data_IF_742788411953
#
_entry.id   IF_742788411953
#
_cell.length_a   1.000
_cell.length_b   1.000
_cell.length_c   1.000
_cell.angle_alpha   90.00
_cell.angle_beta   90.00
_cell.angle_gamma   90.00
#
_symmetry.space_group_name_H-M   'P 1'
#
loop_
_entity.id
_entity.type
_entity.pdbx_description
1 polymer ?
#
# COMPACT_ATOMS: atom_id res chain seq x y z
N UNK A 1 -0.31 -17.77 -12.57
CA UNK A 1 0.77 -18.02 -12.75
C UNK A 1 2.08 -17.76 -13.18
N UNK A 2 3.02 -17.81 -12.12
CA UNK A 2 4.49 -17.39 -12.09
C UNK A 2 4.92 -17.57 -13.16
N UNK A 3 5.78 -16.14 -13.86
CA UNK A 3 6.42 -16.59 -15.52
C UNK A 3 8.20 -17.71 -14.99
N UNK A 4 8.04 -18.42 -15.74
CA UNK A 4 9.71 -19.23 -15.40
C UNK A 4 11.11 -18.09 -15.08
N UNK A 5 10.97 -16.99 -15.27
CA UNK A 5 12.17 -16.53 -15.07
C UNK A 5 12.28 -16.00 -13.56
N UNK A 6 10.74 -15.44 -13.15
CA UNK A 6 10.72 -15.24 -11.65
C UNK A 6 10.88 -16.95 -10.96
N UNK A 7 10.34 -17.29 -11.35
CA UNK A 7 10.91 -19.00 -10.75
C UNK A 7 12.38 -19.22 -10.58
N UNK A 8 12.87 -19.18 -11.83
CA UNK A 8 14.56 -19.38 -11.59
C UNK A 8 15.38 -18.47 -10.55
N UNK A 9 14.79 -17.04 -10.32
CA UNK A 9 15.23 -16.19 -9.42
C UNK A 9 14.89 -16.78 -7.83
N UNK A 10 13.62 -17.08 -7.95
CA UNK A 10 13.59 -17.59 -6.33
C UNK A 10 14.35 -18.86 -5.87
N UNK A 11 14.70 -19.69 -7.22
CA UNK A 11 15.33 -21.31 -7.33
C UNK A 11 17.14 -20.39 -7.08
N UNK A 12 17.57 -19.27 -6.97
CA UNK A 12 18.77 -18.76 -6.90
C UNK A 12 18.88 -18.05 -5.42
N UNK A 13 18.12 -18.24 -4.56
CA UNK A 13 17.81 -17.72 -3.10
C UNK A 13 18.94 -18.23 -2.54
N UNK A 14 19.42 -17.55 -1.48
CA UNK A 14 20.19 -17.82 -0.21
C UNK A 14 19.62 -18.90 0.35
N UNK A 15 20.19 -20.12 0.92
CA UNK A 15 19.75 -21.11 1.60
C UNK A 15 18.61 -21.05 2.59
N UNK A 16 19.11 -19.56 3.85
CA UNK A 16 17.75 -19.16 4.20
C UNK A 16 16.78 -18.40 3.61
N UNK A 17 16.33 -17.87 2.84
CA UNK A 17 15.78 -17.51 2.01
C UNK A 17 14.82 -18.38 1.62
N UNK A 18 15.45 -19.47 0.82
CA UNK A 18 15.00 -20.59 0.30
C UNK A 18 13.91 -21.54 0.98
N UNK A 19 14.65 -21.54 2.48
CA UNK A 19 14.07 -22.30 3.52
C UNK A 19 12.32 -21.60 3.35
N UNK A 20 12.59 -20.40 3.22
CA UNK A 20 11.25 -19.79 3.79
C UNK A 20 10.23 -19.65 2.56
N UNK A 21 10.68 -19.16 1.36
CA UNK A 21 10.16 -19.77 0.06
C UNK A 21 9.36 -21.38 0.32
N UNK A 22 10.46 -22.48 0.51
CA UNK A 22 9.99 -23.67 0.69
C UNK A 22 8.77 -23.81 1.59
N UNK A 23 8.86 -22.91 2.68
CA UNK A 23 7.78 -23.40 3.82
C UNK A 23 6.59 -22.53 3.49
N UNK A 24 6.30 -21.52 2.70
CA UNK A 24 5.90 -20.50 1.85
C UNK A 24 4.52 -21.42 0.58
N UNK A 25 5.65 -22.35 -0.04
CA UNK A 25 4.85 -23.53 -0.86
C UNK A 25 4.56 -24.34 0.07
N UNK A 26 4.93 -24.61 0.49
CA UNK A 26 4.36 -26.07 1.40
C UNK A 26 2.88 -26.13 1.88
N UNK A 27 2.72 -24.56 2.81
CA UNK A 27 1.38 -23.72 3.28
C UNK A 27 0.73 -23.76 2.57
N UNK A 28 0.89 -23.13 1.03
CA UNK A 28 0.21 -22.49 0.16
C UNK A 28 -0.38 -23.92 -0.77
N UNK A 29 0.27 -24.86 -0.41
CA UNK A 29 -0.27 -26.27 -1.11
C UNK A 29 -1.34 -26.86 0.19
N UNK A 30 -1.10 -26.61 0.95
CA UNK A 30 -2.00 -27.68 2.28
C UNK A 30 -3.46 -26.18 1.99
N UNK A 31 -3.32 -25.28 1.80
CA UNK A 31 -4.76 -24.04 1.58
C UNK A 31 -4.51 -23.30 2.50
N UNK A 32 -3.54 -23.30 3.79
CA UNK A 32 -3.03 -22.80 4.93
C UNK A 32 -2.45 -20.91 4.30
N UNK A 33 -3.67 -20.43 4.74
CA UNK A 33 -3.61 -18.67 4.04
C UNK A 33 -3.33 -17.83 4.79
N UNK A 34 -3.60 -17.83 6.20
CA UNK A 34 -2.91 -17.41 7.38
C UNK A 34 -1.53 -17.72 7.36
N UNK A 35 -0.94 -18.70 7.50
CA UNK A 35 0.15 -18.85 7.43
C UNK A 35 1.21 -18.86 6.04
N UNK A 36 1.07 -18.70 5.19
CA UNK A 36 1.54 -18.53 4.07
C UNK A 36 1.51 -16.55 3.93
N UNK A 37 0.66 -16.07 4.15
CA UNK A 37 0.86 -15.13 4.42
C UNK A 37 2.37 -14.33 5.54
N UNK A 38 2.21 -14.83 6.83
CA UNK A 38 3.12 -14.93 7.76
C UNK A 38 4.89 -15.42 7.12
N UNK A 39 4.88 -16.51 6.01
CA UNK A 39 5.50 -16.57 5.41
C UNK A 39 6.58 -15.98 4.32
N UNK A 40 5.79 -15.48 3.83
CA UNK A 40 5.47 -14.37 2.40
C UNK A 40 5.98 -12.96 3.11
N UNK A 41 5.67 -12.83 4.18
CA UNK A 41 6.59 -11.06 4.89
C UNK A 41 7.59 -11.66 5.77
N UNK A 42 8.01 -12.92 6.11
CA UNK A 42 9.38 -13.79 6.69
C UNK A 42 10.35 -13.61 5.27
N UNK A 43 9.85 -14.45 4.33
CA UNK A 43 10.91 -14.29 3.30
C UNK A 43 11.09 -12.63 2.58
N UNK A 44 10.25 -12.00 2.63
CA UNK A 44 10.46 -10.58 1.91
C UNK A 44 11.24 -9.08 2.91
N UNK A 45 11.01 -9.78 4.39
CA UNK A 45 11.82 -8.85 5.33
C UNK A 45 13.49 -9.69 5.14
N UNK A 46 13.62 -11.21 5.28
CA UNK A 46 15.03 -11.68 4.84
C UNK A 46 15.65 -11.18 3.63
N UNK A 47 15.07 -11.32 2.41
CA UNK A 47 15.58 -11.29 1.38
C UNK A 47 16.19 -9.44 1.42
N UNK A 48 15.35 -8.64 2.05
CA UNK A 48 15.40 -7.12 1.77
C UNK A 48 16.79 -6.69 3.12
N UNK A 49 17.00 -7.99 3.75
CA UNK A 49 18.25 -7.65 4.57
C UNK A 49 19.31 -7.72 3.95
N UNK A 50 19.36 -9.13 3.14
CA UNK A 50 20.20 -9.90 2.35
C UNK A 50 20.67 -9.03 1.38
N UNK A 51 19.90 -7.89 0.61
CA UNK A 51 20.00 -6.92 -0.39
C UNK A 51 20.82 -6.18 0.08
N UNK A 52 20.48 -5.62 1.39
CA UNK A 52 21.45 -4.75 2.29
C UNK A 52 22.95 -5.31 2.34
N UNK A 53 23.22 -6.16 2.63
CA UNK A 53 24.30 -6.85 2.64
C UNK A 53 24.85 -7.36 1.31
N UNK A 54 24.55 -6.76 0.27
CA UNK A 54 24.89 -7.24 -1.04
C UNK A 54 25.13 -8.29 -1.83
N UNK A 55 24.21 -9.49 -1.04
CA UNK A 55 24.42 -10.98 -1.03
C UNK A 55 22.78 -11.11 -2.63
N UNK A 56 21.96 -10.53 -2.60
CA UNK A 56 20.69 -10.35 -3.18
C UNK A 56 20.49 -9.28 -4.10
N UNK A 57 20.19 -9.58 -5.46
CA UNK A 57 20.10 -8.18 -6.41
C UNK A 57 18.87 -7.95 -6.59
N UNK A 58 18.58 -6.76 -7.40
CA UNK A 58 17.59 -6.06 -7.39
C UNK A 58 16.51 -6.91 -8.18
N UNK A 59 16.59 -7.81 -8.48
CA UNK A 59 15.48 -8.79 -9.67
C UNK A 59 15.21 -9.59 -8.82
N UNK A 60 16.19 -10.52 -7.65
CA UNK A 60 15.61 -11.37 -6.53
C UNK A 60 14.39 -10.43 -5.57
N UNK A 61 14.62 -9.16 -5.30
CA UNK A 61 13.62 -8.27 -4.80
C UNK A 61 12.41 -8.16 -5.57
N UNK A 62 12.72 -7.68 -7.02
CA UNK A 62 11.28 -7.89 -8.07
C UNK A 62 10.64 -9.29 -7.79
N UNK A 63 11.49 -10.56 -8.15
CA UNK A 63 10.77 -11.56 -7.71
C UNK A 63 10.28 -12.26 -6.48
N UNK A 64 10.70 -11.62 -5.19
CA UNK A 64 9.85 -11.46 -4.11
C UNK A 64 8.58 -11.05 -3.96
N UNK A 65 8.89 -9.92 -4.44
CA UNK A 65 7.72 -9.25 -4.53
C UNK A 65 6.54 -9.51 -5.07
N UNK A 66 6.75 -10.32 -6.63
CA UNK A 66 5.71 -10.27 -7.14
C UNK A 66 5.04 -11.71 -6.71
N UNK A 67 6.13 -12.39 -6.13
CA UNK A 67 5.89 -13.58 -5.28
C UNK A 67 4.35 -13.27 -4.14
N UNK A 68 4.76 -12.64 -3.17
CA UNK A 68 3.69 -11.52 -2.28
C UNK A 68 2.52 -11.22 -2.95
N UNK A 69 2.84 -11.17 -4.05
CA UNK A 69 1.10 -9.89 -4.88
C UNK A 69 0.73 -10.93 -4.63
N UNK A 70 1.30 -12.28 -5.78
CA UNK A 70 0.45 -13.86 -5.83
C UNK A 70 -0.44 -14.16 -4.49
N UNK A 71 0.53 -14.09 -3.58
CA UNK A 71 -0.39 -14.77 -2.24
C UNK A 71 -1.04 -13.60 -1.31
N UNK A 72 -1.01 -12.46 -1.88
CA UNK A 72 -1.87 -11.63 -1.58
C UNK A 72 -3.32 -11.94 -2.25
N UNK A 73 -2.81 -12.01 -3.40
CA UNK A 73 -4.14 -11.78 -4.49
C UNK A 73 -4.93 -13.37 -3.96
N UNK A 74 -4.09 -14.76 -3.84
CA UNK A 74 -5.14 -15.62 -3.54
C UNK A 74 -5.45 -15.76 -2.26
N UNK A 75 -4.83 -14.98 -1.25
CA UNK A 75 -5.67 -14.87 0.06
C UNK A 75 -6.66 -13.83 0.40
N UNK A 76 -6.99 -14.03 -0.86
CA UNK A 76 -8.34 -12.51 -1.30
C UNK A 76 -7.77 -11.48 -0.19
N UNK A 77 -6.96 -10.78 0.33
CA UNK A 77 -6.25 -9.55 0.90
C UNK A 77 -7.03 -8.45 0.05
N UNK A 78 -7.55 -7.50 0.88
CA UNK A 78 -8.57 -6.47 0.04
C UNK A 78 -6.77 -5.68 -0.12
N UNK A 79 -6.82 -5.45 -1.35
CA UNK A 79 -5.87 -4.15 -2.19
C UNK A 79 -5.38 -2.96 -1.11
N UNK A 80 -4.66 -2.64 -0.80
CA UNK A 80 -4.58 -1.70 0.11
C UNK A 80 -5.43 -0.16 -0.41
N UNK A 81 -5.69 0.68 -0.27
CA UNK A 81 -5.97 1.72 -0.31
C UNK A 81 -5.32 2.81 -1.59
N UNK A 82 -6.23 2.37 -2.81
CA UNK A 82 -5.52 3.50 -3.83
C UNK A 82 -4.97 4.58 -3.70
N UNK A 83 -3.78 5.54 -3.86
CA UNK A 83 -3.21 6.80 -3.69
C UNK A 83 -3.77 7.66 -5.19
N UNK A 84 -4.37 9.09 -4.49
CA UNK A 84 -5.31 9.89 -5.03
C UNK A 84 -3.83 10.91 -5.36
N UNK A 85 -3.51 11.22 -5.90
CA UNK A 85 -2.45 12.75 -6.36
C UNK A 85 -3.95 13.76 -6.30
N UNK A 86 -3.50 14.83 -5.44
CA UNK A 86 -4.26 15.94 -5.73
C UNK A 86 -3.70 17.44 -5.88
N UNK A 87 -4.24 18.49 -6.80
CA UNK A 87 -3.32 19.06 -6.92
C UNK A 87 -3.51 20.68 -5.86
N UNK A 88 -3.43 20.22 -4.59
CA UNK A 88 -3.38 21.24 -3.17
C UNK A 88 -1.94 20.73 -2.54
N UNK A 89 -1.53 22.09 -1.84
CA UNK A 89 0.05 21.49 -1.40
C UNK A 89 -1.14 21.20 0.42
N UNK A 90 -0.41 20.44 1.23
CA UNK A 90 -0.69 19.87 2.69
C UNK A 90 -0.31 21.02 3.36
N UNK A 91 0.70 21.31 3.21
CA UNK A 91 1.49 22.34 3.83
C UNK A 91 1.05 23.59 4.04
N UNK A 92 0.66 23.86 2.92
CA UNK A 92 0.15 25.50 2.14
C UNK A 92 -1.23 25.73 2.85
N UNK A 93 -2.00 24.94 2.49
CA UNK A 93 -3.30 24.64 2.54
C UNK A 93 -3.80 24.39 3.70
N UNK A 94 -3.57 23.49 4.47
CA UNK A 94 -3.77 22.59 5.79
C UNK A 94 -2.93 22.11 6.90
N UNK A 95 -2.31 23.20 7.36
CA UNK A 95 -1.15 23.16 8.27
C UNK A 95 -1.46 22.57 9.33
N UNK A 96 -2.76 22.65 9.85
CA UNK A 96 -3.25 22.26 10.48
C UNK A 96 -3.45 20.79 11.20
N UNK A 97 -4.09 20.17 9.82
CA UNK A 97 -3.93 18.57 9.61
C UNK A 97 -2.58 18.08 9.70
N UNK A 98 -1.64 18.66 9.10
CA UNK A 98 -0.17 18.11 9.43
C UNK A 98 0.52 18.68 10.65
N UNK A 99 0.29 19.95 11.39
CA UNK A 99 1.26 19.84 12.38
C UNK A 99 -0.01 19.59 14.06
N UNK A 100 -1.26 19.38 14.05
CA UNK A 100 -1.92 18.93 15.08
C UNK A 100 -3.27 17.57 14.92
N UNK A 101 -2.70 17.09 13.63
CA UNK A 101 -4.02 16.10 13.30
C UNK A 101 -5.30 16.48 12.80
N UNK A 102 -5.06 18.25 12.71
CA UNK A 102 -7.01 18.73 12.63
C UNK A 102 -7.29 17.68 11.38
N UNK A 103 -8.40 17.55 11.71
CA UNK A 103 -9.88 16.50 10.85
C UNK A 103 -10.44 17.69 10.08
N UNK A 104 -10.39 17.12 8.66
CA UNK A 104 -11.24 18.66 7.96
C UNK A 104 -12.22 17.28 6.76
N UNK A 105 -13.22 18.06 6.87
CA UNK A 105 -14.24 17.34 5.82
C UNK A 105 -13.88 17.52 4.33
N UNK A 106 -13.74 16.14 3.88
CA UNK A 106 -13.06 15.80 2.26
C UNK A 106 -13.65 15.14 1.82
N UNK A 107 -14.64 15.77 0.63
CA UNK A 107 -15.94 14.78 -0.04
C UNK A 107 -15.53 14.96 -1.74
N UNK A 108 -16.08 14.23 -2.56
CA UNK A 108 -15.94 14.39 -3.78
C UNK A 108 -16.88 15.34 -4.02
N UNK A 109 -16.31 16.37 -5.59
CA UNK A 109 -17.64 17.15 -5.40
C UNK A 109 -18.67 16.41 -6.47
N UNK A 110 -18.07 15.51 -7.20
CA UNK A 110 -19.04 15.06 -8.42
C UNK A 110 -19.40 13.84 -8.12
N UNK A 111 -20.21 12.91 -8.63
CA UNK A 111 -21.28 11.68 -8.77
C UNK A 111 -20.97 11.02 -6.95
N UNK A 112 -21.75 12.07 -6.24
CA UNK A 112 -21.94 11.76 -4.53
C UNK A 112 -22.92 10.16 -4.70
N UNK A 113 -23.96 10.31 -5.81
CA UNK A 113 -24.67 9.17 -5.58
C UNK A 113 -24.52 8.11 -6.15
N UNK A 114 -23.24 7.99 -6.57
CA UNK A 114 -22.45 6.65 -6.81
C UNK A 114 -22.12 5.68 -6.17
N UNK A 115 -22.06 4.80 -5.89
CA UNK A 115 -21.96 3.69 -4.65
C UNK A 115 -20.56 3.18 -4.91
N UNK A 116 -19.37 3.96 -3.85
CA UNK A 116 -18.28 3.43 -3.91
C UNK A 116 -17.64 2.15 -4.78
N UNK A 117 -16.35 1.94 -4.91
CA UNK A 117 -15.89 0.87 -5.44
C UNK A 117 -14.31 0.81 -5.39
N UNK A 118 -13.74 1.94 -4.49
CA UNK A 118 -12.32 1.90 -4.27
C UNK A 118 -12.25 2.66 -2.92
N UNK A 119 -11.40 2.08 -1.87
CA UNK A 119 -11.17 2.87 -0.67
C UNK A 119 -9.55 3.50 -1.51
N UNK A 120 -9.44 4.94 -0.72
CA UNK A 120 -8.39 5.62 -1.37
C UNK A 120 -8.04 6.82 -0.59
N UNK A 121 -6.48 7.24 -0.38
CA UNK A 121 -5.97 8.02 0.05
C UNK A 121 -5.41 9.45 -0.35
N UNK A 122 -5.37 10.15 0.17
CA UNK A 122 -5.14 11.72 -1.10
C UNK A 122 -3.59 12.00 -0.61
N UNK A 123 -2.96 12.34 -1.39
CA UNK A 123 -1.18 12.51 -1.24
C UNK A 123 -1.17 14.02 -2.49
N UNK A 124 -0.45 14.83 -1.61
CA UNK A 124 -0.38 16.05 -2.64
C UNK A 124 0.88 15.53 -3.63
N UNK A 125 1.17 16.72 -4.31
CA UNK A 125 2.53 16.79 -5.50
C UNK A 125 3.73 17.42 -4.74
N UNK A 126 3.93 17.80 -3.50
CA UNK A 126 5.14 17.88 -3.11
C UNK A 126 5.97 16.31 -2.78
N UNK A 127 7.14 17.19 -2.88
CA UNK A 127 7.87 15.52 -2.54
C UNK A 127 8.20 15.18 -0.99
N UNK A 128 7.15 14.99 -0.29
CA UNK A 128 7.48 15.08 1.57
C UNK A 128 6.71 14.00 1.18
N UNK A 129 6.81 12.93 2.23
CA UNK A 129 5.74 11.91 2.26
C UNK A 129 4.55 12.44 3.63
N UNK A 130 4.99 13.58 4.16
CA UNK A 130 3.94 13.72 4.93
C UNK A 130 2.95 14.54 4.42
N UNK A 131 2.81 14.96 3.03
CA UNK A 131 1.92 15.70 1.68
C UNK A 131 0.78 14.74 1.90
N UNK A 132 0.50 14.39 2.92
CA UNK A 132 -0.48 12.78 2.44
C UNK A 132 -1.84 13.56 3.60
N UNK A 133 -3.31 13.18 3.35
CA UNK A 133 -4.28 12.75 3.48
C UNK A 133 -4.51 11.32 4.05
N UNK A 134 -4.19 10.71 4.94
CA UNK A 134 -4.57 9.39 5.75
C UNK A 134 -5.46 9.07 6.67
N UNK A 135 -6.00 10.31 7.19
CA UNK A 135 -7.06 10.21 8.44
C UNK A 135 -8.62 11.23 8.28
N UNK A 136 -9.72 10.33 8.26
CA UNK A 136 -10.60 11.19 7.72
C UNK A 136 -11.65 11.14 9.17
N UNK A 137 -12.76 11.86 9.22
CA UNK A 137 -13.61 11.64 9.96
C UNK A 137 -14.48 10.93 10.15
N UNK A 138 -14.64 10.30 11.40
CA UNK A 138 -15.00 9.03 11.57
C UNK A 138 -14.12 7.98 12.10
N UNK A 139 -12.99 8.05 12.23
CA UNK A 139 -11.48 7.37 12.48
C UNK A 139 -11.49 6.52 11.20
N UNK A 140 -11.63 6.85 10.24
CA UNK A 140 -11.29 6.14 8.92
C UNK A 140 -10.24 6.59 8.74
N UNK A 141 -9.23 5.31 7.79
CA UNK A 141 -8.06 5.48 6.99
C UNK A 141 -7.96 5.52 6.12
N UNK A 142 -9.08 5.94 5.14
CA UNK A 142 -9.23 6.02 3.35
C UNK A 142 -10.99 6.27 3.34
N UNK A 143 -11.02 7.20 2.20
CA UNK A 143 -12.00 7.33 1.45
C UNK A 143 -12.70 6.30 1.12
N UNK A 144 -14.25 6.12 0.80
CA UNK A 144 -15.17 5.36 0.34
C UNK A 144 -15.14 6.11 -1.62
N UNK A 145 -14.21 5.54 -2.30
CA UNK A 145 -13.98 6.68 -3.54
C UNK A 145 -14.53 5.69 -4.88
N UNK A 146 -14.20 6.51 -5.97
CA UNK A 146 -14.80 5.56 -7.59
C UNK A 146 -13.48 6.37 -8.10
N UNK A 147 -13.40 5.30 -9.38
CA UNK A 147 -12.77 6.33 -10.40
C UNK A 147 -13.12 7.59 -11.53
N UNK A 148 -11.75 8.43 -11.27
CA UNK A 148 -11.66 9.46 -12.02
C UNK A 148 -12.56 10.73 -11.06
N UNK A 149 -12.46 11.59 -9.89
CA UNK A 149 -12.91 12.10 -9.56
C UNK A 149 -12.45 13.80 -8.94
N UNK A 150 -13.30 14.37 -8.62
CA UNK A 150 -12.39 15.76 -7.85
C UNK A 150 -12.67 15.79 -6.32
N UNK A 151 -11.97 16.64 -5.66
CA UNK A 151 -11.92 16.65 -4.31
C UNK A 151 -12.32 18.18 -4.07
N UNK A 152 -13.34 18.30 -3.04
CA UNK A 152 -13.73 19.80 -2.40
C UNK A 152 -13.07 19.37 -0.84
N UNK A 153 -12.44 20.46 -0.62
CA UNK A 153 -11.86 20.05 0.96
C UNK A 153 -13.25 21.41 1.58
N UNK A 154 -13.79 20.90 2.07
CA UNK A 154 -14.98 22.02 2.68
C UNK A 154 -13.82 22.53 3.69
N UNK A 155 -13.24 23.73 3.78
CA UNK A 155 -13.05 24.72 4.58
C UNK A 155 -14.20 25.49 5.70
N UNK A 156 -14.47 24.63 6.73
CA UNK A 156 -15.21 25.06 7.90
C UNK A 156 -14.66 26.30 8.24
N UNK A 157 -14.99 27.48 7.52
CA UNK A 157 -14.17 28.67 8.04
C UNK A 157 -12.81 29.61 8.21
N UNK A 158 -11.87 30.29 7.80
CA UNK A 158 -11.64 31.30 8.25
C UNK A 158 -10.60 31.26 10.03
N UNK A 159 -9.31 30.50 9.98
CA UNK A 159 -9.19 31.15 11.28
C UNK A 159 -8.71 32.50 10.88
N UNK A 160 -9.98 33.33 11.26
CA UNK A 160 -9.40 35.06 11.26
C UNK A 160 -9.13 35.23 12.72
N UNK A 161 -7.77 34.81 13.29
CA UNK A 161 -6.95 35.77 13.86
C UNK A 161 -5.55 36.54 13.05
#
# INVERSE_FOLDING_TARGET
MMDPATAYLLDELTDDCRSEYRNLMASAVRGDFETCGLYADQLKRHCAEQFKEGVLGLEHLAAVDGLCEIVARGMGTAEGPRRYHINLSVFTSLPDMWAIEQLFPIIPIQRLQERPAVDGVLSDLTCDSDGKVDQFIGGRSSLPLRSNFVFLTLFANKIGI
#
